data_IF_422513628099
#
_entry.id   IF_422513628099
#
_cell.length_a   1.000
_cell.length_b   1.000
_cell.length_c   1.000
_cell.angle_alpha   90.00
_cell.angle_beta   90.00
_cell.angle_gamma   90.00
#
_symmetry.space_group_name_H-M   'P 1'
#
loop_
_entity.id
_entity.type
_entity.pdbx_description
1 polymer ?
#
# COMPACT_ATOMS: atom_id res chain seq x y z
N UNK A 1 3.12 36.47 13.79
CA UNK A 1 2.13 35.72 14.23
C UNK A 1 2.93 34.17 14.23
N UNK A 2 2.59 33.33 15.47
CA UNK A 2 3.44 32.44 15.47
C UNK A 2 2.84 31.78 13.87
N UNK A 3 3.98 30.72 13.37
CA UNK A 3 3.20 29.99 12.64
C UNK A 3 2.66 29.00 13.22
N UNK A 4 1.55 28.95 13.13
CA UNK A 4 1.05 27.39 13.86
C UNK A 4 1.10 26.11 13.11
N UNK A 5 1.59 25.37 13.99
CA UNK A 5 1.98 23.83 13.23
C UNK A 5 0.92 22.85 12.39
N UNK A 6 0.40 22.73 11.77
CA UNK A 6 -0.73 21.65 10.86
C UNK A 6 0.05 20.23 10.75
N UNK A 7 -0.97 19.26 11.53
CA UNK A 7 -0.80 17.83 10.92
C UNK A 7 -2.18 17.42 11.04
N UNK A 8 -2.22 16.32 9.77
CA UNK A 8 -3.30 15.54 9.85
C UNK A 8 -2.81 13.89 9.20
N UNK A 9 -3.95 13.40 8.84
CA UNK A 9 -4.01 12.03 8.36
C UNK A 9 -4.83 12.21 7.11
N UNK A 10 -3.81 11.94 6.02
CA UNK A 10 -4.10 11.77 4.18
C UNK A 10 -4.12 10.24 4.13
N UNK A 11 -5.31 9.91 3.98
CA UNK A 11 -5.53 8.65 3.57
C UNK A 11 -6.28 8.26 2.34
N UNK A 12 -5.44 7.39 1.29
CA UNK A 12 -5.58 6.95 -0.14
C UNK A 12 -6.23 5.60 0.04
N UNK A 13 -7.43 5.56 -0.67
CA UNK A 13 -8.68 4.64 -0.86
C UNK A 13 -8.93 4.19 -2.52
N UNK A 14 -9.16 3.39 -2.71
CA UNK A 14 -9.75 2.94 -3.41
C UNK A 14 -9.87 1.81 -4.61
N UNK A 15 -10.18 0.91 -5.32
CA UNK A 15 -9.69 -0.52 -6.11
C UNK A 15 -8.60 -0.47 -6.12
N UNK A 16 -8.41 -1.74 -6.60
CA UNK A 16 -7.27 -2.52 -6.66
C UNK A 16 -7.00 -1.93 -7.78
N UNK A 17 -5.26 -1.88 -8.11
CA UNK A 17 -4.42 -1.56 -9.40
C UNK A 17 -4.81 -0.05 -9.51
N UNK A 18 -5.40 0.67 -9.22
CA UNK A 18 -6.04 2.17 -9.61
C UNK A 18 -4.09 3.06 -9.16
N UNK A 19 -3.12 2.13 -8.70
CA UNK A 19 -1.95 3.06 -8.32
C UNK A 19 -1.51 3.91 -7.25
N UNK A 20 -2.34 3.49 -6.05
CA UNK A 20 -2.91 3.98 -4.85
C UNK A 20 -1.06 3.99 -4.31
N UNK A 21 -0.40 2.85 -4.58
CA UNK A 21 0.81 2.63 -3.90
C UNK A 21 2.03 3.53 -4.40
N UNK A 22 2.29 3.75 -5.92
CA UNK A 22 2.40 4.64 -6.43
C UNK A 22 2.33 5.90 -6.17
N UNK A 23 1.24 6.45 -6.25
CA UNK A 23 1.14 7.77 -5.80
C UNK A 23 1.68 8.10 -4.29
N UNK A 24 1.53 6.90 -3.34
CA UNK A 24 1.87 7.14 -2.18
C UNK A 24 3.46 7.30 -1.91
N UNK A 25 4.23 6.53 -2.86
CA UNK A 25 5.69 6.47 -2.85
C UNK A 25 6.13 8.14 -3.79
N UNK A 26 4.82 8.47 -4.56
CA UNK A 26 5.34 10.23 -5.31
C UNK A 26 5.27 10.91 -4.06
N UNK A 27 4.36 10.53 -2.97
CA UNK A 27 3.78 12.57 -2.65
C UNK A 27 4.83 12.21 -0.89
N UNK A 28 4.94 10.57 -0.41
CA UNK A 28 6.58 10.46 0.47
C UNK A 28 7.51 10.91 -0.07
N UNK A 29 8.06 10.64 -1.25
CA UNK A 29 9.33 10.84 -1.83
C UNK A 29 10.23 9.72 -1.63
N UNK A 30 9.49 9.04 -0.97
CA UNK A 30 10.30 7.26 -0.28
C UNK A 30 9.54 6.38 -1.16
N UNK A 31 10.15 5.05 -1.22
CA UNK A 31 9.72 3.63 -1.60
C UNK A 31 9.40 2.77 -0.17
N UNK A 32 8.34 3.50 0.49
CA UNK A 32 7.79 2.26 1.22
C UNK A 32 6.54 1.76 1.54
N UNK A 33 5.74 1.81 0.56
CA UNK A 33 4.81 0.74 -0.45
C UNK A 33 5.49 0.00 -1.41
N UNK A 34 5.43 -1.14 -1.58
CA UNK A 34 5.48 -2.03 -2.99
C UNK A 34 4.54 -2.21 -4.36
N UNK A 35 4.99 -2.22 -5.38
CA UNK A 35 4.56 -2.11 -6.29
C UNK A 35 4.59 -2.88 -7.39
N UNK A 36 3.65 -3.72 -7.12
CA UNK A 36 2.88 -4.80 -8.60
C UNK A 36 1.72 -4.25 -9.72
N UNK A 37 1.39 -4.78 -10.71
CA UNK A 37 0.12 -4.78 -11.25
C UNK A 37 -0.44 -5.67 -10.72
N UNK A 38 -0.24 -6.48 -9.62
CA UNK A 38 -1.26 -7.70 -9.28
C UNK A 38 -2.07 -7.28 -7.97
N UNK A 39 -3.74 -7.87 -8.17
CA UNK A 39 -4.55 -6.92 -7.06
C UNK A 39 -3.53 -7.65 -5.45
N UNK A 40 -4.21 -7.50 -4.49
CA UNK A 40 -3.81 -7.76 -3.27
C UNK A 40 -1.99 -7.23 -3.26
N UNK A 41 -1.48 -6.40 -3.87
CA UNK A 41 -0.35 -6.21 -3.73
C UNK A 41 -0.11 -5.15 -1.97
N UNK A 42 -1.04 -4.31 -2.22
CA UNK A 42 -1.05 -3.94 -0.75
C UNK A 42 -2.27 -4.65 0.26
N UNK A 43 -1.40 -5.09 1.57
CA UNK A 43 -1.90 -5.90 2.29
C UNK A 43 -2.63 -5.42 4.00
N UNK A 44 -1.85 -4.55 4.03
CA UNK A 44 -1.90 -3.61 5.31
C UNK A 44 -1.71 -2.59 4.97
N UNK A 45 -2.50 -1.61 5.97
CA UNK A 45 -2.48 -0.04 6.12
C UNK A 45 -0.90 0.03 6.56
N UNK A 46 -0.52 1.51 5.28
CA UNK A 46 1.31 1.78 5.71
C UNK A 46 1.09 3.31 5.73
N UNK A 47 1.95 3.49 6.38
CA UNK A 47 1.77 5.16 6.89
C UNK A 47 3.36 5.50 6.70
N UNK A 48 3.46 6.84 5.84
CA UNK A 48 4.47 7.16 5.45
C UNK A 48 3.52 8.67 5.75
N UNK A 49 5.08 9.23 6.39
CA UNK A 49 5.40 10.49 7.69
C UNK A 49 6.03 11.73 6.72
N UNK A 50 5.57 12.98 5.99
CA UNK A 50 6.07 13.73 5.54
C UNK A 50 6.20 15.07 6.36
N UNK A 51 7.37 15.53 6.98
CA UNK A 51 7.22 16.32 7.98
C UNK A 51 8.43 17.47 7.66
N UNK A 52 7.79 18.73 7.89
CA UNK A 52 8.37 20.31 7.50
C UNK A 52 8.72 20.83 8.67
N UNK A 53 8.87 21.91 8.86
CA UNK A 53 9.74 23.26 10.05
C UNK A 53 8.25 23.24 10.64
N UNK A 54 7.05 23.59 10.31
CA UNK A 54 6.05 23.52 10.58
C UNK A 54 4.65 22.99 9.92
N UNK A 55 4.67 21.72 9.54
CA UNK A 55 3.96 20.77 8.95
C UNK A 55 4.33 19.62 9.20
N UNK A 56 3.37 18.19 9.20
CA UNK A 56 3.06 17.08 9.26
C UNK A 56 2.27 16.15 8.50
N UNK A 57 2.65 15.81 7.07
CA UNK A 57 1.46 15.11 6.36
C UNK A 57 1.52 13.63 6.98
N UNK A 58 0.74 13.01 7.04
CA UNK A 58 0.39 11.25 7.98
C UNK A 58 -0.54 10.58 6.63
N UNK A 59 0.36 10.24 5.52
CA UNK A 59 -0.47 9.88 4.42
C UNK A 59 -0.03 7.97 4.78
N UNK A 60 -1.15 7.82 4.22
CA UNK A 60 -1.79 5.97 4.47
C UNK A 60 -2.51 5.30 3.23
N UNK A 61 -1.40 4.49 2.97
CA UNK A 61 -1.81 3.49 1.91
C UNK A 61 -2.55 2.31 2.32
N UNK A 62 -3.80 2.14 2.26
CA UNK A 62 -4.57 1.07 1.86
C UNK A 62 -4.39 -0.36 0.89
N UNK A 63 -4.89 -1.33 1.37
CA UNK A 63 -5.51 -2.07 0.88
C UNK A 63 -6.70 -1.97 -0.90
N UNK A 64 -6.34 -2.53 -1.33
CA UNK A 64 -7.81 -1.85 -3.02
C UNK A 64 -8.53 -2.53 -2.11
N UNK A 65 -10.36 -1.95 -2.21
CA UNK A 65 -11.33 -2.25 -2.35
C UNK A 65 -12.10 -3.40 -2.86
N UNK A 66 -12.29 -4.85 -2.42
CA UNK A 66 -12.57 -5.80 -3.17
C UNK A 66 -13.63 -6.30 -2.30
N UNK A 67 -14.19 -7.29 -2.93
CA UNK A 67 -15.28 -7.86 -2.40
C UNK A 67 -14.88 -8.84 -1.74
N UNK A 68 -14.80 -9.38 -0.58
CA UNK A 68 -13.80 -10.60 0.29
C UNK A 68 -14.54 -12.04 -0.30
N UNK A 69 -13.38 -12.91 -0.47
CA UNK A 69 -14.09 -14.21 -0.21
C UNK A 69 -13.24 -15.24 0.96
N UNK A 70 -12.79 -14.81 1.77
CA UNK A 70 -12.33 -14.97 2.62
C UNK A 70 -11.84 -13.78 3.65
N UNK A 71 -11.73 -14.75 4.95
CA UNK A 71 -10.69 -13.89 6.53
C UNK A 71 -9.67 -12.72 5.74
N UNK A 72 -9.25 -12.77 5.08
CA UNK A 72 -7.63 -12.16 4.88
C UNK A 72 -8.31 -11.12 4.05
N UNK A 73 -9.27 -11.04 3.35
CA UNK A 73 -9.41 -9.99 2.43
C UNK A 73 -10.44 -9.48 3.20
N UNK A 74 -11.28 -9.84 3.96
CA UNK A 74 -12.26 -8.93 5.14
C UNK A 74 -11.48 -8.20 5.91
N UNK A 75 -10.35 -8.32 6.39
CA UNK A 75 -9.61 -7.63 6.73
C UNK A 75 -9.03 -6.77 5.94
N UNK A 76 -8.52 -6.34 5.16
CA UNK A 76 -7.59 -5.67 3.92
C UNK A 76 -8.65 -4.85 3.71
N UNK A 77 -10.55 -5.57 3.73
CA UNK A 77 -11.22 -4.76 3.71
C UNK A 77 -11.61 -3.39 4.37
N UNK A 78 -11.28 -4.02 6.26
CA UNK A 78 -11.67 -3.45 7.33
C UNK A 78 -10.75 -2.40 7.14
N UNK A 79 -9.58 -2.33 6.73
CA UNK A 79 -8.21 -1.54 6.51
C UNK A 79 -8.65 -0.29 6.13
N UNK A 80 -9.46 -0.51 4.90
CA UNK A 80 -9.65 0.72 3.88
C UNK A 80 -11.07 0.99 4.32
N UNK A 81 -12.15 0.53 5.11
CA UNK A 81 -13.13 1.28 5.51
C UNK A 81 -13.00 1.94 6.68
N UNK A 82 -11.72 1.20 8.00
CA UNK A 82 -11.48 2.26 9.31
C UNK A 82 -11.05 3.31 8.73
N UNK A 83 -10.06 3.60 7.10
CA UNK A 83 -9.25 4.85 6.49
C UNK A 83 -10.10 5.95 6.33
N UNK A 84 -11.84 5.48 6.15
CA UNK A 84 -12.92 6.52 6.24
C UNK A 84 -13.07 7.26 7.01
N UNK A 85 -13.07 6.69 8.40
CA UNK A 85 -13.14 7.30 9.64
C UNK A 85 -12.41 8.48 10.51
N UNK A 86 -11.05 8.04 9.84
CA UNK A 86 -10.11 8.64 10.48
C UNK A 86 -9.44 9.90 9.82
N UNK A 87 -10.11 10.44 8.42
CA UNK A 87 -8.91 10.94 7.83
C UNK A 87 -9.47 12.73 7.57
N UNK A 88 -8.00 13.20 8.01
CA UNK A 88 -8.42 15.04 7.43
C UNK A 88 -8.74 15.37 5.83
N UNK A 89 -8.12 14.64 5.24
CA UNK A 89 -8.21 14.57 3.98
C UNK A 89 -8.02 13.44 3.37
N UNK A 90 -9.68 13.06 2.47
CA UNK A 90 -9.58 11.66 1.65
C UNK A 90 -8.99 11.90 0.35
N UNK A 91 -7.62 10.98 -0.07
CA UNK A 91 -7.86 11.05 -1.21
C UNK A 91 -8.41 9.74 -2.23
N UNK A 92 -9.93 9.84 -3.13
CA UNK A 92 -10.41 8.63 -3.65
C UNK A 92 -9.32 8.57 -4.84
N UNK A 93 -8.78 7.47 -4.89
CA UNK A 93 -7.87 6.94 -6.33
C UNK A 93 -8.94 6.16 -7.41
N UNK A 94 -9.09 6.50 -8.83
CA UNK A 94 -9.91 5.93 -9.21
C UNK A 94 -8.80 6.11 -10.93
N UNK A 95 -8.75 5.42 -11.87
CA UNK A 95 -8.29 5.27 -13.20
C UNK A 95 -9.10 5.21 -14.65
N UNK A 96 -8.37 5.63 -15.62
CA UNK A 96 -9.26 5.93 -16.80
C UNK A 96 -9.74 4.73 -17.24
N UNK A 97 -9.41 3.56 -16.89
CA UNK A 97 -9.68 2.10 -17.22
C UNK A 97 -11.37 1.53 -16.52
N UNK A 98 -10.92 1.62 -14.94
CA UNK A 98 -11.84 1.47 -14.17
C UNK A 98 -13.45 1.28 -14.44
N UNK A 99 -14.63 0.51 -14.34
CA UNK A 99 -15.76 0.74 -14.75
C UNK A 99 -16.21 1.65 -13.01
N UNK A 100 -16.42 3.02 -13.35
CA UNK A 100 -17.33 3.64 -12.24
C UNK A 100 -18.53 2.77 -10.96
N UNK A 101 -18.97 1.56 -11.93
CA UNK A 101 -20.18 0.93 -10.49
C UNK A 101 -19.35 -0.45 -9.88
N UNK A 102 -18.04 -0.55 -9.96
CA UNK A 102 -17.42 -1.55 -9.77
C UNK A 102 -17.30 -2.15 -8.29
N UNK A 103 -17.25 -1.14 -7.28
CA UNK A 103 -17.60 -0.86 -5.90
C UNK A 103 -18.67 -0.23 -5.28
N UNK A 104 -19.73 0.08 -5.30
CA UNK A 104 -21.10 0.80 -5.74
C UNK A 104 -20.78 0.87 -3.78
N UNK A 105 -20.94 0.25 -3.14
CA UNK A 105 -21.31 0.08 -1.22
C UNK A 105 -20.27 0.95 -1.16
N UNK A 106 -19.00 0.98 -1.49
CA UNK A 106 -17.95 2.05 -0.65
C UNK A 106 -17.93 3.16 -1.78
N UNK A 107 -18.62 3.13 -2.64
CA UNK A 107 -18.83 4.87 -2.92
C UNK A 107 -19.48 5.64 -2.52
N UNK A 108 -20.47 4.67 -1.91
CA UNK A 108 -22.06 5.63 -1.19
C UNK A 108 -20.67 6.06 0.44
N UNK A 109 -20.06 4.97 0.77
CA UNK A 109 -19.49 5.60 2.28
C UNK A 109 -18.81 6.65 1.75
N UNK A 110 -17.92 6.89 1.01
CA UNK A 110 -17.28 7.90 0.10
C UNK A 110 -17.99 8.83 0.23
N UNK A 111 -18.97 8.77 -0.47
CA UNK A 111 -19.90 9.96 -0.51
C UNK A 111 -20.21 10.79 1.06
N UNK A 112 -20.51 9.63 1.54
CA UNK A 112 -20.70 10.52 3.17
C UNK A 112 -19.76 11.06 4.49
N UNK A 113 -18.73 11.03 3.69
CA UNK A 113 -17.49 11.32 4.96
C UNK A 113 -17.59 13.23 5.05
N UNK A 114 -17.19 13.04 5.97
CA UNK A 114 -17.49 14.57 6.16
C UNK A 114 -15.69 15.55 6.21
N UNK A 115 -15.06 14.49 5.87
CA UNK A 115 -13.57 15.48 5.59
C UNK A 115 -13.45 15.60 4.06
N UNK A 116 -12.75 16.88 3.24
CA UNK A 116 -12.57 16.96 2.08
C UNK A 116 -11.82 15.98 1.40
N UNK A 117 -12.94 15.48 0.25
CA UNK A 117 -12.12 14.38 -0.79
C UNK A 117 -11.93 14.82 -1.97
N UNK A 118 -10.77 14.49 -2.34
CA UNK A 118 -9.56 14.58 -3.44
C UNK A 118 -10.19 13.54 -4.65
N UNK A 119 -10.54 13.60 -5.52
CA UNK A 119 -11.08 12.50 -6.34
C UNK A 119 -9.69 12.80 -7.50
N UNK A 120 -8.81 11.34 -7.51
CA UNK A 120 -7.97 11.36 -8.09
C UNK A 120 -7.82 10.68 -9.45
N UNK A 121 -8.53 10.89 -10.54
CA UNK A 121 -8.17 10.11 -11.93
C UNK A 121 -6.75 9.85 -12.14
N UNK A 122 -6.13 8.34 -11.79
CA UNK A 122 -4.81 8.36 -12.25
C UNK A 122 -4.91 7.76 -13.36
N UNK A 123 -3.29 7.31 -14.49
CA UNK A 123 -3.07 7.06 -15.33
C UNK A 123 -3.44 7.72 -16.81
N UNK A 124 -4.32 9.37 -16.12
CA UNK A 124 -4.13 9.81 -17.76
C UNK A 124 -3.34 9.92 -18.68
N UNK A 125 -2.04 9.20 -18.53
CA UNK A 125 -1.00 9.20 -19.73
C UNK A 125 -1.59 7.62 -21.05
N UNK A 126 -2.37 6.98 -20.85
CA UNK A 126 -2.89 6.20 -21.10
C UNK A 126 -4.56 6.34 -22.07
N UNK A 127 -5.18 7.35 -21.97
CA UNK A 127 -6.31 8.04 -22.08
C UNK A 127 -6.08 8.73 -23.38
N UNK A 128 -7.13 9.75 -24.09
CA UNK A 128 -7.37 10.85 -24.69
C UNK A 128 -8.33 11.88 -23.73
N UNK A 129 -7.91 13.14 -23.96
CA UNK A 129 -8.44 14.27 -23.56
C UNK A 129 -10.23 14.02 -23.75
N UNK A 130 -10.62 14.01 -24.58
CA UNK A 130 -12.05 13.62 -25.04
C UNK A 130 -12.78 12.23 -23.68
N UNK A 131 -12.27 11.14 -24.16
CA UNK A 131 -12.46 10.16 -22.96
C UNK A 131 -11.82 10.71 -21.31
N UNK A 132 -10.71 11.70 -21.06
CA UNK A 132 -11.17 12.07 -19.78
C UNK A 132 -11.90 13.23 -19.43
N UNK A 133 -12.14 14.12 -20.04
CA UNK A 133 -12.98 14.89 -20.19
C UNK A 133 -15.05 14.65 -19.84
N UNK A 134 -15.26 13.44 -20.45
CA UNK A 134 -16.33 12.51 -20.55
C UNK A 134 -16.20 11.77 -18.70
N UNK A 135 -15.15 11.12 -18.29
CA UNK A 135 -14.99 10.65 -17.24
C UNK A 135 -15.35 11.81 -15.67
N UNK A 136 -14.04 12.78 -16.12
CA UNK A 136 -14.67 13.83 -15.12
C UNK A 136 -15.81 14.58 -14.93
N UNK A 137 -17.06 14.98 -16.01
CA UNK A 137 -18.00 14.59 -16.13
C UNK A 137 -19.13 13.91 -15.29
N UNK A 138 -18.73 12.90 -15.72
CA UNK A 138 -19.70 11.17 -14.47
C UNK A 138 -18.91 11.28 -13.21
N UNK A 139 -17.96 11.49 -13.04
CA UNK A 139 -17.50 11.22 -11.56
C UNK A 139 -17.89 12.84 -10.78
N UNK A 140 -18.19 13.93 -11.66
CA UNK A 140 -18.51 15.44 -11.02
C UNK A 140 -20.24 15.54 -10.61
N UNK A 141 -21.07 13.91 -11.25
CA UNK A 141 -22.35 13.66 -10.93
C UNK A 141 -22.57 13.14 -9.70
N UNK A 142 -21.75 12.27 -9.81
CA UNK A 142 -21.20 11.17 -8.69
C UNK A 142 -20.85 11.42 -7.08
N UNK A 143 -19.87 12.30 -7.35
CA UNK A 143 -19.03 12.82 -5.96
C UNK A 143 -19.00 14.42 -6.39
N UNK A 144 -20.35 15.51 -6.02
CA UNK A 144 -20.20 16.93 -6.30
C UNK A 144 -19.68 17.46 -5.77
N UNK A 145 -19.07 16.92 -4.49
CA UNK A 145 -18.36 17.91 -3.42
C UNK A 145 -16.64 17.68 -3.52
N UNK A 146 -16.42 16.78 -4.23
CA UNK A 146 -14.99 16.28 -4.32
C UNK A 146 -14.49 17.36 -5.33
N UNK A 147 -12.84 17.62 -5.23
CA UNK A 147 -12.14 18.16 -6.10
C UNK A 147 -11.82 17.05 -6.95
N UNK A 148 -11.82 17.43 -7.98
CA UNK A 148 -11.47 16.28 -9.03
C UNK A 148 -10.02 16.38 -9.93
N UNK A 149 -9.08 16.11 -9.69
CA UNK A 149 -7.99 16.04 -10.17
C UNK A 149 -6.92 15.14 -11.00
N UNK A 150 -7.54 15.12 -12.42
CA UNK A 150 -6.41 14.37 -13.27
C UNK A 150 -5.52 14.35 -12.95
N UNK A 151 -4.56 12.75 -12.77
CA UNK A 151 -3.11 12.86 -12.84
C UNK A 151 -2.55 11.55 -13.46
N UNK A 152 -1.24 11.24 -13.37
CA UNK A 152 -0.92 10.12 -13.40
C UNK A 152 0.79 10.22 -13.13
N UNK A 153 0.66 9.12 -11.64
CA UNK A 153 1.48 9.25 -10.48
C UNK A 153 2.50 8.30 -11.29
N UNK A 154 2.64 7.74 -12.38
CA UNK A 154 3.84 7.34 -13.22
C UNK A 154 5.15 8.36 -13.46
N UNK A 155 4.75 9.29 -14.71
CA UNK A 155 4.74 10.14 -15.35
C UNK A 155 4.86 11.17 -14.50
N UNK A 156 4.68 10.95 -12.97
CA UNK A 156 4.28 12.60 -12.13
C UNK A 156 3.58 13.81 -12.11
N UNK A 157 2.87 13.40 -13.16
CA UNK A 157 1.77 14.57 -14.03
C UNK A 157 1.15 15.04 -12.69
N UNK A 158 0.55 16.02 -12.66
CA UNK A 158 0.00 16.87 -11.60
C UNK A 158 0.04 16.56 -9.93
N UNK A 159 1.16 15.58 -9.57
CA UNK A 159 1.36 15.23 -8.34
C UNK A 159 1.87 16.41 -7.38
N UNK A 160 2.54 17.26 -7.73
CA UNK A 160 2.86 18.48 -7.40
C UNK A 160 1.90 19.73 -6.41
N UNK A 161 0.74 19.20 -7.45
CA UNK A 161 -0.57 20.16 -7.42
C UNK A 161 -0.88 19.45 -6.73
N UNK A 162 -1.36 17.96 -6.17
CA UNK A 162 -1.75 17.43 -4.76
C UNK A 162 -1.28 17.57 -3.69
N UNK A 163 -0.35 17.34 -3.92
CA UNK A 163 0.66 18.09 -2.66
C UNK A 163 0.44 19.52 -2.11
N UNK A 164 0.17 20.36 -3.05
CA UNK A 164 0.01 21.63 -2.22
C UNK A 164 -1.51 21.66 -1.77
N UNK A 165 -2.77 21.08 -2.60
CA UNK A 165 -3.71 20.60 -2.70
C UNK A 165 -4.15 20.30 -0.96
N UNK A 166 -3.30 18.98 -0.92
CA UNK A 166 -3.35 18.81 0.76
C UNK A 166 -2.57 19.66 1.64
N UNK A 167 -1.64 20.20 1.21
CA UNK A 167 -0.83 21.10 2.49
C UNK A 167 -1.94 22.15 2.85
N UNK A 168 -3.01 22.87 1.55
CA UNK A 168 -3.94 23.65 2.40
C UNK A 168 -5.03 23.55 3.07
N UNK A 169 -5.36 22.06 2.66
CA UNK A 169 -6.47 21.23 3.92
C UNK A 169 -5.83 21.03 4.94
N UNK A 170 -4.60 20.95 5.62
CA UNK A 170 -4.22 20.29 6.84
C UNK A 170 -4.51 21.00 8.09
N UNK A 171 -5.39 20.72 8.94
CA UNK A 171 -5.61 21.18 10.03
C UNK A 171 -4.41 21.47 10.92
N UNK A 172 -4.82 22.91 11.63
CA UNK A 172 -4.20 23.29 13.25
C UNK A 172 -3.90 22.32 13.67
N UNK A 173 -2.74 21.48 14.00
CA UNK A 173 -2.67 20.57 15.15
C UNK A 173 -1.04 20.12 15.39
N UNK A 174 -0.77 19.77 16.65
CA UNK A 174 0.73 19.71 17.31
C UNK A 174 1.16 18.04 15.98
N UNK A 175 2.92 17.52 15.95
CA UNK A 175 2.93 17.08 15.22
C UNK A 175 2.04 15.21 16.07
N UNK A 176 1.74 14.24 15.25
CA UNK A 176 1.05 12.92 15.74
C UNK A 176 2.34 12.37 15.99
N UNK A 177 3.93 12.11 15.15
CA UNK A 177 4.57 11.33 15.53
C UNK A 177 5.99 12.27 15.28
N UNK A 178 7.22 11.90 16.18
CA UNK A 178 8.27 12.16 16.02
C UNK A 178 8.91 12.58 14.42
N UNK A 179 9.53 14.33 14.34
CA UNK A 179 9.61 15.07 13.76
C UNK A 179 10.82 13.95 12.25
N UNK A 180 11.20 13.44 13.17
CA UNK A 180 12.53 11.80 11.98
C UNK A 180 11.70 11.09 11.65
N UNK A 181 10.81 10.69 12.14
CA UNK A 181 9.68 9.68 11.25
C UNK A 181 9.41 9.49 10.20
N UNK A 182 9.61 8.49 9.89
CA UNK A 182 9.14 8.26 7.91
C UNK A 182 7.68 7.49 8.18
N UNK A 183 7.93 6.70 8.99
CA UNK A 183 6.56 5.41 9.32
C UNK A 183 6.45 5.01 10.46
N UNK A 184 5.48 4.07 10.72
CA UNK A 184 5.39 3.36 11.92
C UNK A 184 5.97 2.19 12.01
N UNK A 185 6.09 1.55 10.89
CA UNK A 185 6.59 0.23 10.53
C UNK A 185 8.21 -0.19 10.98
N UNK A 186 8.53 -1.52 11.57
CA UNK A 186 9.46 -1.72 12.00
C UNK A 186 10.21 -2.04 10.62
N UNK A 187 11.47 -2.41 10.42
CA UNK A 187 12.04 -2.31 9.71
C UNK A 187 12.38 -4.14 9.44
N UNK A 188 11.64 -4.79 9.88
CA UNK A 188 11.16 -6.24 9.61
C UNK A 188 9.82 -6.17 8.35
N UNK A 189 9.24 -5.87 9.04
CA UNK A 189 8.14 -5.23 7.79
C UNK A 189 8.11 -4.77 6.26
N UNK A 190 9.45 -4.23 6.04
CA UNK A 190 10.01 -3.70 4.97
C UNK A 190 10.76 -4.91 4.18
N UNK A 191 11.17 -5.75 5.15
CA UNK A 191 11.97 -7.13 4.50
C UNK A 191 10.47 -7.89 3.92
N UNK A 192 9.42 -7.91 4.97
CA UNK A 192 8.50 -9.02 4.41
C UNK A 192 8.35 -8.75 3.36
N UNK A 193 7.80 -7.42 2.98
CA UNK A 193 7.13 -6.54 1.95
C UNK A 193 7.98 -7.28 0.69
N UNK A 194 9.34 -6.90 0.44
CA UNK A 194 10.34 -6.53 -0.27
C UNK A 194 10.15 -8.35 -1.13
N UNK A 195 10.24 -9.44 0.18
CA UNK A 195 10.53 -10.63 -0.45
C UNK A 195 8.88 -10.86 -0.89
N UNK A 196 7.83 -10.38 -0.12
CA UNK A 196 6.70 -10.65 -1.21
C UNK A 196 6.46 -10.27 -1.88
N UNK A 197 7.06 -9.27 -2.42
CA UNK A 197 7.13 -8.05 -3.94
C UNK A 197 7.72 -9.05 -5.11
N UNK A 198 8.83 -9.47 -4.61
CA UNK A 198 9.68 -10.56 -5.66
C UNK A 198 8.84 -11.70 -5.90
N UNK A 199 7.75 -12.68 -4.55
CA UNK A 199 7.27 -13.57 -5.01
C UNK A 199 5.79 -12.78 -5.89
N UNK A 200 5.14 -11.97 -5.42
CA UNK A 200 4.20 -11.69 -6.70
C UNK A 200 4.54 -11.36 -8.05
N UNK A 201 6.09 -10.78 -8.31
CA UNK A 201 6.30 -10.30 -9.66
C UNK A 201 6.86 -11.74 -10.22
N UNK A 202 7.54 -12.67 -9.71
CA UNK A 202 7.91 -14.28 -10.40
C UNK A 202 7.03 -15.09 -10.44
N UNK A 203 6.47 -15.26 -8.84
CA UNK A 203 5.09 -16.42 -9.27
C UNK A 203 4.06 -15.99 -10.26
N UNK A 204 3.14 -16.89 -10.50
CA UNK A 204 1.97 -17.07 -11.19
C UNK A 204 0.83 -17.55 -10.76
N UNK A 205 -0.60 -17.40 -11.25
CA UNK A 205 -1.86 -17.91 -10.95
C UNK A 205 -1.92 -17.63 -9.61
N UNK A 206 -2.86 -18.73 -8.53
CA UNK A 206 -3.08 -18.70 -7.18
C UNK A 206 -1.80 -18.49 -6.08
N UNK A 207 -0.65 -18.51 -6.41
CA UNK A 207 0.34 -18.31 -5.48
C UNK A 207 0.94 -17.31 -5.12
N UNK A 208 0.71 -16.29 -5.67
CA UNK A 208 1.31 -14.83 -5.58
C UNK A 208 0.14 -14.25 -4.09
N UNK A 209 -0.98 -15.01 -4.20
CA UNK A 209 -1.85 -15.08 -3.33
C UNK A 209 -2.55 -15.61 -2.16
N UNK A 210 -1.61 -17.03 -2.38
CA UNK A 210 -1.54 -17.91 -1.16
C UNK A 210 -0.76 -17.68 -0.28
N UNK A 211 0.39 -16.41 -0.34
CA UNK A 211 1.80 -16.82 0.15
C UNK A 211 1.35 -15.55 1.44
N UNK A 212 1.94 -15.91 2.59
CA UNK A 212 2.62 -15.00 3.67
C UNK A 212 4.05 -14.94 3.80
N UNK A 213 4.83 -14.01 4.13
CA UNK A 213 6.28 -13.73 5.01
C UNK A 213 6.13 -13.45 6.02
N UNK A 214 7.20 -14.18 6.60
CA UNK A 214 7.51 -13.61 8.25
C UNK A 214 8.53 -13.43 8.36
N UNK A 215 8.98 -12.79 9.52
CA UNK A 215 10.96 -12.24 9.62
C UNK A 215 11.15 -12.90 10.89
N UNK A 216 11.52 -14.21 11.29
CA UNK A 216 11.95 -14.94 12.38
C UNK A 216 13.10 -14.33 12.95
N UNK A 217 14.09 -13.99 12.46
CA UNK A 217 15.24 -13.55 12.64
C UNK A 217 15.41 -11.99 11.26
N UNK A 218 15.43 -10.94 12.61
CA UNK A 218 16.46 -9.69 11.90
C UNK A 218 17.62 -9.68 13.17
N UNK A 219 18.80 -9.22 12.46
CA UNK A 219 19.96 -9.00 13.09
C UNK A 219 20.98 -8.09 12.99
N UNK A 220 20.63 -7.03 12.70
CA UNK A 220 21.85 -6.08 12.44
C UNK A 220 23.09 -5.83 13.32
N UNK A 221 24.08 -6.05 12.49
CA UNK A 221 25.82 -6.32 12.88
C UNK A 221 26.23 -4.84 12.35
N UNK A 222 27.61 -4.50 12.52
CA UNK A 222 28.13 -3.26 12.15
C UNK A 222 28.42 -3.53 10.37
N UNK A 223 28.50 -4.36 9.86
CA UNK A 223 28.73 -4.50 8.41
C UNK A 223 27.44 -5.23 7.67
N UNK A 224 27.02 -5.97 8.11
CA UNK A 224 25.47 -7.16 7.72
C UNK A 224 24.72 -7.07 8.88
N UNK A 225 23.40 -7.36 7.31
CA UNK A 225 22.15 -7.64 8.32
C UNK A 225 21.91 -9.37 8.43
N UNK A 226 21.58 -9.85 9.13
CA UNK A 226 21.30 -11.11 9.07
C UNK A 226 19.61 -11.72 9.22
N UNK A 227 19.23 -12.06 8.21
CA UNK A 227 17.58 -12.70 7.80
C UNK A 227 17.21 -13.47 7.61
N UNK A 228 16.56 -13.96 8.81
CA UNK A 228 15.77 -15.45 8.39
C UNK A 228 14.61 -15.24 8.21
N UNK A 229 14.04 -15.48 7.02
CA UNK A 229 12.58 -15.73 6.80
C UNK A 229 11.72 -16.85 6.44
N UNK A 230 10.58 -16.94 6.59
CA UNK A 230 9.21 -18.09 6.69
C UNK A 230 8.62 -17.52 5.70
N UNK A 231 8.61 -18.64 4.25
CA UNK A 231 7.25 -18.28 3.36
C UNK A 231 6.38 -19.15 3.67
N UNK A 232 4.91 -18.76 4.11
CA UNK A 232 4.12 -19.82 4.41
C UNK A 232 2.74 -19.90 3.39
N UNK A 233 2.63 -21.00 2.83
CA UNK A 233 1.89 -21.40 2.00
C UNK A 233 0.65 -22.10 2.73
N UNK A 234 -0.49 -22.84 2.03
CA UNK A 234 -1.58 -23.42 2.74
C UNK A 234 -1.20 -24.92 1.72
N UNK A 235 -0.93 -25.03 0.85
CA UNK A 235 -1.05 -26.54 0.83
C UNK A 235 0.99 -27.20 -0.35
N UNK A 236 1.04 -28.18 0.03
CA UNK A 236 2.37 -29.03 -0.29
C UNK A 236 2.82 -28.90 -1.64
N UNK A 237 2.38 -28.71 -2.66
CA UNK A 237 2.05 -28.35 -3.84
C UNK A 237 2.28 -27.09 -4.40
N UNK A 238 2.19 -25.74 -3.59
CA UNK A 238 2.43 -24.54 -3.51
C UNK A 238 3.61 -24.25 -3.25
N UNK A 239 4.18 -24.92 -1.60
CA UNK A 239 5.54 -25.61 -1.35
C UNK A 239 6.75 -25.38 -2.56
N UNK A 240 6.06 -26.78 -3.31
CA UNK A 240 6.92 -27.67 -4.09
C UNK A 240 6.92 -26.33 -5.36
N UNK A 241 6.15 -25.38 -5.62
CA UNK A 241 6.32 -24.47 -6.72
C UNK A 241 7.31 -23.32 -6.54
N UNK A 242 6.76 -23.06 -5.39
CA UNK A 242 8.21 -21.82 -4.40
C UNK A 242 9.31 -22.10 -4.39
N UNK A 243 9.55 -23.76 -3.95
CA UNK A 243 11.16 -24.14 -4.16
C UNK A 243 11.72 -24.45 -5.52
N UNK A 244 10.74 -25.00 -6.04
CA UNK A 244 11.35 -25.19 -7.62
C UNK A 244 12.13 -26.18 -7.55
N UNK A 245 12.56 -26.75 -8.92
CA UNK A 245 13.17 -28.03 -9.37
C UNK A 245 14.58 -27.70 -8.22
N UNK A 246 14.98 -28.68 -7.91
CA UNK A 246 16.30 -28.40 -6.84
C UNK A 246 16.45 -27.09 -5.93
N UNK A 247 15.29 -26.20 -5.93
CA UNK A 247 15.58 -24.87 -4.84
C UNK A 247 15.96 -23.47 -6.02
N UNK A 248 15.72 -23.86 -7.60
CA UNK A 248 16.26 -23.06 -8.17
C UNK A 248 15.40 -21.65 -8.34
N UNK A 249 14.05 -21.96 -7.82
CA UNK A 249 13.20 -20.71 -8.05
C UNK A 249 13.04 -19.95 -6.99
N UNK A 250 13.00 -20.85 -5.82
CA UNK A 250 13.59 -19.75 -4.56
C UNK A 250 14.97 -19.01 -4.13
N UNK A 251 16.21 -19.77 -4.91
CA UNK A 251 17.22 -18.82 -4.85
C UNK A 251 17.15 -17.72 -5.64
N UNK A 252 16.25 -18.14 -6.66
CA UNK A 252 16.10 -16.78 -7.87
C UNK A 252 15.77 -15.59 -6.87
N UNK A 253 14.36 -15.74 -6.47
CA UNK A 253 13.64 -15.15 -5.92
C UNK A 253 14.54 -14.74 -4.49
N UNK A 254 15.09 -15.07 -3.88
CA UNK A 254 15.96 -14.45 -2.60
C UNK A 254 17.05 -13.52 -3.36
N UNK A 255 17.61 -13.85 -4.69
CA UNK A 255 18.84 -13.64 -5.19
C UNK A 255 18.03 -12.03 -5.32
N UNK A 256 17.00 -11.61 -5.98
CA UNK A 256 16.33 -10.59 -6.43
C UNK A 256 16.02 -9.73 -4.41
N UNK A 257 15.35 -10.40 -4.04
CA UNK A 257 14.77 -9.87 -2.68
C UNK A 257 16.10 -8.82 -1.72
N UNK A 258 16.94 -10.30 -1.83
CA UNK A 258 18.46 -9.58 -0.89
C UNK A 258 19.12 -8.34 -1.67
N UNK A 259 19.12 -8.26 -3.09
CA UNK A 259 19.48 -7.12 -3.39
C UNK A 259 18.76 -6.02 -3.53
N UNK A 260 17.17 -5.77 -3.68
CA UNK A 260 16.59 -4.60 -3.27
C UNK A 260 16.70 -4.30 -1.17
N UNK A 261 16.41 -5.01 -0.71
CA UNK A 261 16.98 -5.22 1.08
C UNK A 261 18.05 -4.71 0.94
N UNK A 262 19.18 -5.22 0.09
CA UNK A 262 20.85 -4.21 0.40
C UNK A 262 20.44 -2.58 -0.08
N UNK A 263 19.71 -2.68 -1.23
CA UNK A 263 19.52 -1.15 -1.57
C UNK A 263 18.84 -0.11 -0.13
N UNK A 264 17.80 -0.90 0.44
CA UNK A 264 16.54 -0.04 1.10
C UNK A 264 17.51 0.12 2.14
N UNK A 265 18.19 -1.02 2.83
CA UNK A 265 18.93 -0.14 4.01
C UNK A 265 20.22 0.04 3.90
N UNK A 266 21.26 0.21 2.60
CA UNK A 266 22.10 0.70 2.45
C UNK A 266 22.99 -0.54 3.13
N UNK A 267 23.02 -1.42 3.19
CA UNK A 267 24.10 -1.98 4.23
C UNK A 267 23.88 -4.07 3.47
N UNK A 268 25.20 -4.67 3.14
CA UNK A 268 24.71 -5.89 2.83
C UNK A 268 24.15 -6.59 3.71
N UNK A 269 22.98 -7.86 3.24
CA UNK A 269 22.82 -8.59 3.85
C UNK A 269 22.77 -10.07 3.04
N UNK A 270 22.76 -10.88 4.58
CA UNK A 270 22.80 -12.73 4.48
C UNK A 270 21.79 -12.42 4.71
N UNK A 271 20.56 -13.00 3.67
CA UNK A 271 18.92 -13.42 3.70
C UNK A 271 19.06 -15.46 3.24
N UNK A 272 18.28 -15.81 4.45
CA UNK A 272 18.16 -17.12 4.63
C UNK A 272 16.11 -17.28 4.32
N UNK A 273 15.90 -18.14 3.35
CA UNK A 273 14.61 -18.43 2.98
C UNK A 273 13.68 -19.65 3.39
N UNK A 274 12.89 -20.07 4.01
CA UNK A 274 12.21 -21.25 4.33
C UNK A 274 10.60 -21.32 3.71
N UNK A 275 10.46 -22.75 3.37
CA UNK A 275 8.91 -22.68 2.70
C UNK A 275 8.23 -23.32 4.04
N UNK A 276 7.28 -23.14 4.57
CA UNK A 276 6.17 -23.48 5.59
C UNK A 276 4.91 -24.20 5.10
N UNK A 277 4.44 -25.21 5.04
CA UNK A 277 2.65 -25.34 5.30
C UNK A 277 2.35 -25.02 6.20
N UNK A 278 0.88 -24.22 6.20
CA UNK A 278 -0.07 -24.16 7.17
C UNK A 278 -1.17 -23.99 6.37
N UNK A 279 -2.23 -25.15 7.24
CA UNK A 279 -3.22 -25.19 5.99
C UNK A 279 -3.93 -24.25 6.43
N UNK A 280 -4.84 -23.92 5.08
CA UNK A 280 -6.06 -22.39 5.62
C UNK A 280 -5.81 -21.12 6.17
N UNK A 281 -4.71 -21.13 6.16
CA UNK A 281 -3.79 -19.62 7.18
C UNK A 281 -4.85 -18.36 6.86
N UNK A 282 -4.80 -17.83 5.77
CA UNK A 282 -6.28 -17.07 5.56
C UNK A 282 -7.42 -17.49 6.06
N UNK A 283 -7.94 -18.15 6.79
CA UNK A 283 -9.12 -18.37 7.59
C UNK A 283 -9.02 -18.23 8.78
N UNK A 284 -7.69 -18.27 9.56
CA UNK A 284 -7.51 -18.50 10.71
C UNK A 284 -7.12 -17.37 11.63
N UNK A 285 -7.86 -16.56 12.20
CA UNK A 285 -8.24 -15.75 12.84
C UNK A 285 -6.52 -15.10 14.24
N UNK A 286 -6.07 -16.62 14.50
CA UNK A 286 -5.26 -16.58 15.52
C UNK A 286 -3.76 -16.26 14.41
N UNK A 287 -3.77 -16.95 13.10
CA UNK A 287 -2.46 -16.62 12.39
C UNK A 287 -2.76 -14.99 11.82
N UNK A 288 -4.06 -14.61 11.32
CA UNK A 288 -4.35 -13.66 10.77
C UNK A 288 -3.55 -12.23 11.93
N UNK A 289 -4.24 -12.62 13.38
CA UNK A 289 -3.86 -11.80 13.97
C UNK A 289 -2.40 -11.53 14.59
N UNK A 290 -1.70 -12.69 14.45
CA UNK A 290 -0.33 -12.97 14.32
C UNK A 290 0.64 -12.14 13.07
N UNK A 291 -0.14 -11.76 11.87
CA UNK A 291 0.43 -11.62 10.75
C UNK A 291 0.24 -10.03 11.15
N UNK A 292 -0.51 -9.31 12.15
CA UNK A 292 -1.03 -7.82 12.04
C UNK A 292 -2.15 -7.62 11.03
N UNK A 293 -3.14 -8.89 10.89
CA UNK A 293 -4.28 -8.28 10.01
C UNK A 293 -5.68 -8.25 10.67
N UNK A 294 -5.61 -8.09 11.93
CA UNK A 294 -6.38 -7.49 12.96
C UNK A 294 -6.38 -5.83 13.12
N UNK A 295 -7.35 -4.92 13.56
CA UNK A 295 -7.26 -3.86 13.92
C UNK A 295 -7.81 -4.16 15.42
N UNK A 296 -7.07 -3.51 16.05
CA UNK A 296 -7.10 -3.20 17.76
C UNK A 296 -8.30 -2.82 17.86
#
# INVERSE_FOLDING_TARGET
MENKHKSGFVNIVGNPNVGKSTLMNRLVGERISIITSKAQTTRHRIIGIVNTADMQIVYSDTPGVLHPNYKLQESMLNFSQSALGDADVLLYVTDVVEKIDKNEEFLQKVQKVECPVLLLINKIDTTTQPELEKLVAEWKELLPKAEIIPISALSNFNIDYVKRRVEDLMPESPPYFEKDALTDKPARFFVTEIIREKILLYYQKEIPYAVEVVVELFKEEEEMIHIKALIIVERDSQKGIIIGHKGQALKKVGAMARKDIERFFEKKVFLEMFVKVEKDWRNRDNLLKNFGYQLD
#
